data_IF_871376232591
#
_entry.id   IF_871376232591
#
_cell.length_a   1.000
_cell.length_b   1.000
_cell.length_c   1.000
_cell.angle_alpha   90.00
_cell.angle_beta   90.00
_cell.angle_gamma   90.00
#
_symmetry.space_group_name_H-M   'P 1'
#
loop_
_entity.id
_entity.type
_entity.pdbx_description
1 polymer ?
#
# COMPACT_ATOMS: atom_id res chain seq x y z
N UNK A 1 -12.23 -13.58 9.92
CA UNK A 1 -12.05 -12.73 10.15
C UNK A 1 -10.85 -12.18 9.22
N UNK A 2 -10.77 -11.50 8.18
CA UNK A 2 -10.20 -10.99 7.35
C UNK A 2 -9.99 -9.52 7.05
N UNK A 3 -11.14 -8.79 7.50
CA UNK A 3 -11.47 -7.66 7.66
C UNK A 3 -10.56 -6.76 7.31
N UNK A 4 -9.64 -6.35 8.07
CA UNK A 4 -8.05 -5.70 8.33
C UNK A 4 -7.66 -5.66 7.03
N UNK A 5 -7.15 -6.93 5.87
CA UNK A 5 -6.71 -7.79 4.98
C UNK A 5 -7.48 -6.44 3.96
N UNK A 6 -8.88 -6.87 4.11
CA UNK A 6 -9.49 -6.34 2.58
C UNK A 6 -9.66 -4.77 3.15
N UNK A 7 -9.69 -4.27 4.10
CA UNK A 7 -9.65 -2.78 4.67
C UNK A 7 -7.94 -2.34 4.10
N UNK A 8 -7.14 -2.81 4.04
CA UNK A 8 -5.67 -2.40 3.80
C UNK A 8 -6.00 -2.44 2.05
N UNK A 9 -6.11 -3.46 1.05
CA UNK A 9 -6.35 -3.42 0.50
C UNK A 9 -7.14 -1.96 -0.61
N UNK A 10 -8.49 -1.90 0.18
CA UNK A 10 -9.49 -0.87 -0.43
C UNK A 10 -8.87 0.62 -0.19
N UNK A 11 -8.13 0.74 0.86
CA UNK A 11 -7.15 2.20 1.35
C UNK A 11 -6.04 1.94 0.14
N UNK A 12 -5.55 0.63 0.18
CA UNK A 12 -4.45 1.11 -1.46
C UNK A 12 -4.97 1.56 -2.32
N UNK A 13 -6.38 1.34 -3.23
CA UNK A 13 -6.83 1.52 -4.17
C UNK A 13 -7.78 2.75 -4.19
N UNK A 14 -8.01 3.20 -2.86
CA UNK A 14 -8.56 4.61 -2.48
C UNK A 14 -7.35 5.74 -3.18
N UNK A 15 -6.06 5.39 -2.02
CA UNK A 15 -5.17 6.58 -1.97
C UNK A 15 -4.07 6.31 -3.39
N UNK A 16 -3.26 5.52 -4.01
CA UNK A 16 -2.84 5.21 -4.60
C UNK A 16 -3.44 4.76 -6.18
N UNK A 17 -4.31 4.05 -6.32
CA UNK A 17 -5.11 3.81 -7.06
C UNK A 17 -5.19 3.31 -8.54
N UNK A 18 -5.92 2.80 -9.17
CA UNK A 18 -5.52 2.51 -10.57
C UNK A 18 -4.26 3.32 -11.59
N UNK A 19 -4.89 5.23 -11.37
CA UNK A 19 -3.59 5.93 -11.71
C UNK A 19 -2.49 5.79 -11.73
N UNK A 20 -1.96 5.35 -10.29
CA UNK A 20 -0.96 6.07 -9.71
C UNK A 20 0.62 4.88 -9.97
N UNK A 21 1.40 4.95 -9.50
CA UNK A 21 2.67 3.35 -9.46
C UNK A 21 2.02 1.74 -9.34
N UNK A 22 0.95 2.02 -8.41
CA UNK A 22 0.01 0.37 -8.61
C UNK A 22 -0.88 0.12 -9.63
N UNK A 23 -1.39 1.27 -10.55
CA UNK A 23 -1.79 0.91 -11.66
C UNK A 23 -0.67 0.65 -13.01
N UNK A 24 0.31 1.23 -13.21
CA UNK A 24 1.63 1.61 -13.78
C UNK A 24 2.13 0.24 -13.33
N UNK A 25 2.29 -0.67 -12.02
CA UNK A 25 2.57 -2.13 -11.84
C UNK A 25 1.84 -3.08 -12.32
N UNK A 26 1.72 -3.97 -12.95
CA UNK A 26 1.34 -5.14 -12.88
C UNK A 26 1.31 -6.28 -12.11
N UNK A 27 2.53 -6.34 -11.19
CA UNK A 27 2.58 -6.91 -10.17
C UNK A 27 3.11 -5.73 -8.87
N UNK A 28 2.16 -4.95 -8.13
CA UNK A 28 1.88 -4.50 -6.96
C UNK A 28 1.29 -5.68 -5.62
N UNK A 29 2.21 -5.92 -4.76
CA UNK A 29 1.89 -6.94 -3.57
C UNK A 29 1.93 -6.28 -2.35
N UNK A 30 1.01 -6.68 -1.78
CA UNK A 30 0.41 -6.17 -0.11
C UNK A 30 0.70 -6.98 0.65
N UNK A 31 1.44 -7.42 1.25
CA UNK A 31 1.60 -8.61 2.50
C UNK A 31 1.83 -8.15 3.33
N UNK A 32 1.52 -9.21 4.35
CA UNK A 32 1.97 -8.98 5.96
C UNK A 32 3.18 -9.52 6.48
N UNK A 33 4.25 -9.11 7.02
CA UNK A 33 4.87 -9.98 7.68
C UNK A 33 5.67 -9.42 8.66
N UNK A 34 6.00 -10.46 9.85
CA UNK A 34 6.02 -10.08 11.35
C UNK A 34 5.08 -9.33 12.05
N UNK A 35 3.74 -9.55 11.44
CA UNK A 35 2.29 -8.52 11.66
C UNK A 35 2.40 -7.12 11.53
N UNK A 36 3.56 -6.62 9.85
CA UNK A 36 3.78 -5.16 9.69
C UNK A 36 2.71 -5.68 8.48
N UNK A 37 2.02 -4.15 7.58
CA UNK A 37 2.11 -4.26 6.34
C UNK A 37 2.95 -4.00 5.44
N UNK A 38 3.04 -4.67 4.42
CA UNK A 38 4.30 -4.00 3.76
C UNK A 38 3.63 -4.07 1.94
N UNK A 39 4.22 -3.38 1.50
CA UNK A 39 4.18 -2.50 -0.01
C UNK A 39 5.17 -2.96 -1.04
N UNK A 40 4.92 -4.20 -2.08
CA UNK A 40 6.13 -4.02 -2.84
C UNK A 40 5.34 -3.85 -4.13
N UNK A 41 6.32 -2.75 -4.81
CA UNK A 41 5.80 -1.94 -5.86
C UNK A 41 6.96 -2.55 -6.97
N UNK A 42 6.68 -3.28 -8.24
CA UNK A 42 7.41 -3.26 -9.68
C UNK A 42 8.23 -2.37 -9.68
N UNK A 43 9.87 -2.02 -9.71
CA UNK A 43 10.34 -1.43 -10.21
C UNK A 43 11.22 -0.69 -8.62
N UNK A 44 10.82 -1.00 -7.33
CA UNK A 44 11.50 -0.85 -6.28
C UNK A 44 12.42 -1.95 -5.69
N UNK A 45 13.72 -1.74 -5.19
CA UNK A 45 14.44 -2.32 -4.62
C UNK A 45 14.62 -2.78 -3.64
N UNK A 46 13.15 -2.29 -2.57
CA UNK A 46 12.62 -2.97 -1.38
C UNK A 46 11.50 -2.65 -1.01
N UNK A 47 10.78 -3.61 -0.52
CA UNK A 47 9.57 -3.32 0.15
C UNK A 47 9.13 -1.74 1.17
N UNK A 48 8.14 -1.44 1.06
CA UNK A 48 7.50 -0.16 1.88
C UNK A 48 6.92 -0.33 3.06
N UNK A 49 7.23 -0.25 4.03
CA UNK A 49 6.67 -0.50 5.24
C UNK A 49 5.23 0.52 5.31
N UNK A 50 4.10 0.09 5.89
CA UNK A 50 2.99 0.86 6.00
C UNK A 50 2.49 0.73 7.32
N UNK A 51 3.08 -0.43 8.09
CA UNK A 51 2.62 -0.18 9.58
C UNK A 51 1.96 -1.32 9.89
N UNK A 52 2.18 -1.53 11.47
CA UNK A 52 1.28 -2.78 11.92
C UNK A 52 -0.57 -2.25 11.70
N UNK A 53 -0.90 -1.18 12.01
CA UNK A 53 -2.57 -1.07 12.42
C UNK A 53 -2.98 -0.45 10.92
N UNK A 54 -4.06 -0.59 11.03
CA UNK A 54 -4.94 -0.13 9.78
C UNK A 54 -4.70 1.80 9.84
N UNK A 55 -4.87 2.13 10.89
CA UNK A 55 -4.64 4.41 10.81
C UNK A 55 -3.01 4.38 10.78
N UNK A 56 -1.93 3.73 10.81
CA UNK A 56 -0.66 3.89 10.35
C UNK A 56 -0.47 3.47 8.82
N UNK A 57 -1.35 2.26 8.10
CA UNK A 57 -1.58 1.87 6.98
C UNK A 57 -1.66 3.05 6.18
N UNK A 58 -2.69 3.72 6.51
CA UNK A 58 -3.33 4.63 6.02
C UNK A 58 -2.46 5.54 5.68
N UNK A 59 -2.29 6.13 6.81
CA UNK A 59 -1.14 7.74 7.30
C UNK A 59 -0.22 7.17 5.56
N UNK A 60 0.51 6.14 6.02
CA UNK A 60 2.00 5.94 5.16
C UNK A 60 1.46 6.27 3.43
N UNK A 61 0.52 5.35 3.04
CA UNK A 61 -0.30 5.31 2.09
C UNK A 61 -0.46 7.03 1.57
N UNK A 62 -0.92 7.90 2.42
CA UNK A 62 -1.43 9.34 1.77
C UNK A 62 -0.10 9.91 1.77
N UNK A 63 1.49 9.81 2.50
CA UNK A 63 2.22 10.04 2.39
C UNK A 63 3.16 9.98 1.24
N UNK A 64 2.91 8.39 0.55
CA UNK A 64 3.33 7.98 -0.27
C UNK A 64 2.49 8.89 -1.59
N UNK A 65 1.28 8.68 -1.57
CA UNK A 65 0.42 9.33 -2.52
C UNK A 65 0.99 10.58 -2.53
N UNK A 66 1.01 11.23 -1.60
CA UNK A 66 1.26 12.89 -1.65
C UNK A 66 2.85 13.27 -2.47
N UNK A 67 3.52 12.17 -2.65
CA UNK A 67 5.03 12.18 -2.81
C UNK A 67 4.87 12.14 -4.59
N UNK A 68 3.76 12.00 -4.96
CA UNK A 68 3.46 11.79 -6.94
C UNK A 68 3.15 10.19 -6.78
N UNK A 69 3.01 9.26 -6.10
CA UNK A 69 2.84 8.13 -6.29
C UNK A 69 1.31 7.51 -6.26
N UNK A 70 0.49 8.52 -5.96
CA UNK A 70 -0.99 8.29 -5.82
C UNK A 70 -1.91 8.90 -6.89
N UNK A 71 -3.17 8.47 -6.78
CA UNK A 71 -4.15 9.40 -7.81
C UNK A 71 -4.48 10.79 -7.03
#
# INVERSE_FOLDING_TARGET
>A
MNDDRQRVYDLFYEIVGEGGCAGACTESELYQENGEWKLFLCGFMEPWTLGKTLPEVEKTLREYAGQGFGL
#
